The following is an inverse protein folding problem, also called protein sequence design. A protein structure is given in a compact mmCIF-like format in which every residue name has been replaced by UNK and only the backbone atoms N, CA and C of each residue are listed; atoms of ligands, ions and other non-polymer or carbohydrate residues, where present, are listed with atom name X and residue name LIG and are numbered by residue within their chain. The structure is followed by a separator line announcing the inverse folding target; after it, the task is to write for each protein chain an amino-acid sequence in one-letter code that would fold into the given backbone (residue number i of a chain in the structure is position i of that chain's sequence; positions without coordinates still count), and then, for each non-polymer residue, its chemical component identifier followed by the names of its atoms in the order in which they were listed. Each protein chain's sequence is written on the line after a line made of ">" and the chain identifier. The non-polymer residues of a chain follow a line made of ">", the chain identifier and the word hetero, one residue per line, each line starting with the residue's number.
data_IF_277390259031
#
_entry.id   IF_277390259031
#
_cell.length_a   1.000
_cell.length_b   1.000
_cell.length_c   1.000
_cell.angle_alpha   90.00
_cell.angle_beta   90.00
_cell.angle_gamma   90.00
#
_symmetry.space_group_name_H-M   'P 1'
#
loop_
_entity.id
_entity.type
_entity.pdbx_description
1 polymer ?
#
# COMPACT_ATOMS: atom_id res chain seq x y z
N UNK A 1 -19.63 14.03 19.57
CA UNK A 1 -19.17 12.57 19.90
C UNK A 1 -18.95 11.57 18.60
N UNK A 2 -19.94 10.93 17.90
CA UNK A 2 -20.15 9.98 17.20
C UNK A 2 -19.43 10.51 16.20
N UNK A 3 -19.49 11.46 15.32
CA UNK A 3 -18.11 12.13 14.11
C UNK A 3 -16.54 11.96 14.14
N UNK A 4 -16.77 12.57 15.62
CA UNK A 4 -14.93 12.13 16.12
C UNK A 4 -14.44 10.52 15.70
N UNK A 5 -15.47 9.65 16.50
CA UNK A 5 -15.31 8.59 16.35
C UNK A 5 -14.52 8.02 15.11
N UNK A 6 -16.06 8.44 14.27
CA UNK A 6 -15.65 7.97 13.03
C UNK A 6 -14.59 8.50 11.96
N UNK A 7 -14.35 9.81 12.02
CA UNK A 7 -12.98 10.05 11.53
C UNK A 7 -11.30 9.88 12.08
N UNK A 8 -11.68 8.89 13.52
CA UNK A 8 -10.30 8.48 13.92
C UNK A 8 -10.19 6.98 13.66
N UNK A 9 -11.71 6.23 13.54
CA UNK A 9 -11.52 4.75 13.12
C UNK A 9 -11.36 4.88 11.64
N UNK A 10 -11.53 5.95 10.48
CA UNK A 10 -11.24 5.74 8.69
C UNK A 10 -9.71 5.99 8.83
N UNK A 11 -9.03 7.24 9.76
CA UNK A 11 -8.28 7.46 9.93
C UNK A 11 -7.09 6.66 9.97
N UNK A 12 -7.40 5.38 10.62
CA UNK A 12 -6.71 4.59 11.42
C UNK A 12 -6.78 3.40 10.51
N UNK A 13 -7.89 3.36 9.84
CA UNK A 13 -8.19 1.78 8.71
C UNK A 13 -7.35 2.68 7.40
N UNK A 14 -6.81 4.00 7.10
CA UNK A 14 -6.45 4.38 5.77
C UNK A 14 -4.68 4.49 5.86
N UNK A 15 -4.59 4.19 7.35
CA UNK A 15 -3.29 4.46 7.70
C UNK A 15 -2.78 3.18 7.62
N UNK A 16 -3.26 2.19 8.23
CA UNK A 16 -3.37 0.46 8.33
C UNK A 16 -2.96 0.44 6.17
N UNK A 17 -3.88 0.25 5.72
CA UNK A 17 -4.26 0.15 4.18
C UNK A 17 -2.62 1.07 3.51
N UNK A 18 -2.43 1.99 3.92
CA UNK A 18 -1.23 2.40 3.29
C UNK A 18 0.30 2.27 3.52
N UNK A 19 0.10 1.67 5.22
CA UNK A 19 1.59 0.87 5.87
C UNK A 19 1.56 -0.41 4.86
N UNK A 20 0.91 -1.21 4.84
CA UNK A 20 0.49 -2.56 4.21
C UNK A 20 0.81 -2.61 2.52
N UNK A 21 0.48 -1.39 2.30
CA UNK A 21 0.51 -1.41 0.77
C UNK A 21 1.73 -0.79 0.28
N UNK A 22 2.11 -0.01 1.00
CA UNK A 22 3.91 0.46 0.94
C UNK A 22 5.02 -0.38 0.81
N UNK A 23 4.75 -1.32 2.02
CA UNK A 23 6.02 -2.13 2.13
C UNK A 23 5.38 -3.53 1.31
N UNK A 24 4.34 -3.95 1.05
CA UNK A 24 4.02 -4.64 -0.45
C UNK A 24 4.50 -4.39 -1.27
N UNK A 25 4.65 -3.06 -1.86
CA UNK A 25 5.23 -2.39 -3.44
C UNK A 25 6.53 -2.76 -3.01
N UNK A 26 7.10 -2.42 -2.04
CA UNK A 26 8.42 -2.42 -1.58
C UNK A 26 9.49 -3.85 -1.32
N UNK A 27 8.42 -4.54 -0.74
CA UNK A 27 9.16 -6.14 -1.25
C UNK A 27 8.73 -6.35 -2.79
N UNK A 28 8.05 -6.42 -3.50
CA UNK A 28 7.62 -6.99 -4.92
C UNK A 28 9.00 -6.36 -5.56
N UNK A 29 9.07 -4.71 -5.68
CA UNK A 29 9.91 -4.22 -6.59
C UNK A 29 11.46 -4.44 -6.12
N UNK A 30 11.53 -4.35 -4.68
CA UNK A 30 13.18 -5.74 -4.56
C UNK A 30 13.31 -6.70 -5.43
N UNK A 31 12.38 -7.60 -5.14
CA UNK A 31 12.51 -8.91 -6.22
C UNK A 31 12.12 -8.92 -7.74
N UNK A 32 11.48 -7.72 -8.46
CA UNK A 32 11.77 -7.17 -9.33
C UNK A 32 13.00 -6.75 -10.22
N UNK A 33 13.47 -5.95 -9.28
CA UNK A 33 14.80 -4.92 -9.61
C UNK A 33 16.14 -6.21 -9.37
N UNK A 34 16.14 -7.05 -8.53
CA UNK A 34 16.70 -8.52 -8.17
C UNK A 34 16.78 -9.66 -9.87
N UNK A 35 15.04 -9.89 -10.62
CA UNK A 35 15.03 -10.30 -11.25
C UNK A 35 15.39 -9.36 -12.92
N UNK A 36 15.44 -8.35 -12.77
CA UNK A 36 15.22 -7.54 -13.97
C UNK A 36 16.12 -6.14 -13.63
N UNK A 37 16.58 -5.66 -14.89
CA UNK A 37 17.56 -4.62 -14.71
C UNK A 37 16.57 -3.35 -14.11
N UNK A 38 17.55 -2.35 -12.86
CA UNK A 38 16.76 -2.02 -11.98
C UNK A 38 15.88 -0.75 -12.46
N UNK A 39 14.72 -0.59 -12.33
CA UNK A 39 13.32 0.43 -12.70
C UNK A 39 12.56 0.91 -11.72
N UNK A 40 13.18 0.66 -10.15
CA UNK A 40 12.11 0.76 -9.09
C UNK A 40 12.84 1.32 -8.34
N UNK A 41 12.94 2.49 -7.46
CA UNK A 41 13.47 3.19 -6.48
C UNK A 41 13.63 1.87 -5.24
N UNK A 42 14.86 1.64 -4.70
CA UNK A 42 14.99 0.85 -3.95
C UNK A 42 14.79 1.53 -2.23
N UNK A 43 15.08 2.48 -2.18
CA UNK A 43 14.83 3.24 -0.99
C UNK A 43 13.58 2.97 -0.30
N UNK A 44 13.31 1.99 0.91
CA UNK A 44 11.58 1.95 1.61
C UNK A 44 11.45 3.72 1.50
N UNK A 45 12.05 4.66 2.29
CA UNK A 45 11.84 5.74 2.40
C UNK A 45 10.32 6.65 1.87
N UNK A 46 10.97 6.49 0.07
CA UNK A 46 10.16 6.20 -1.34
C UNK A 46 8.77 5.34 -0.63
N UNK A 47 8.43 4.96 -0.56
CA UNK A 47 7.32 3.26 -0.49
C UNK A 47 6.35 3.85 0.95
N UNK A 48 7.10 4.40 2.06
CA UNK A 48 6.49 4.96 3.49
C UNK A 48 6.08 6.48 3.24
N UNK A 49 6.59 6.96 2.48
CA UNK A 49 6.36 8.84 2.30
C UNK A 49 4.96 8.86 1.69
N UNK A 50 3.89 8.63 2.57
CA UNK A 50 2.31 8.99 2.58
C UNK A 50 1.96 10.57 2.16
N UNK A 51 2.81 11.27 2.37
CA UNK A 51 2.51 12.39 2.55
C UNK A 51 3.01 13.95 1.62
N UNK A 52 3.68 12.99 0.72
CA UNK A 52 4.08 13.43 -0.48
C UNK A 52 3.04 13.75 -1.42
N UNK A 53 2.47 14.73 -1.87
CA UNK A 53 1.43 15.25 -3.18
C UNK A 53 2.00 14.86 -4.43
N UNK A 54 3.38 14.31 -4.31
CA UNK A 54 4.22 14.32 -5.99
C UNK A 54 3.06 13.43 -6.80
N UNK A 55 2.97 13.81 -7.69
CA UNK A 55 1.93 12.51 -8.88
C UNK A 55 3.09 12.73 -9.65
N UNK A 56 2.85 11.29 -9.97
CA UNK A 56 3.50 10.40 -11.35
C UNK A 56 2.94 10.77 -12.77
N UNK A 57 3.84 10.54 -13.84
CA UNK A 57 3.17 10.78 -15.08
C UNK A 57 2.21 10.75 -15.82
N UNK A 58 1.34 9.31 -14.55
CA UNK A 58 -0.53 8.95 -14.65
C UNK A 58 -0.82 9.88 -13.86
N UNK A 59 -0.35 10.39 -13.18
CA UNK A 59 -1.10 11.09 -12.26
C UNK A 59 -1.16 10.60 -10.82
N UNK A 60 -1.16 9.66 -10.23
CA UNK A 60 -0.69 9.00 -9.34
C UNK A 60 0.36 9.45 -8.18
N UNK A 61 -0.30 9.72 -7.02
CA UNK A 61 0.91 10.00 -5.77
C UNK A 61 0.96 8.53 -4.90
N UNK A 62 2.37 8.65 -4.27
CA UNK A 62 2.81 7.29 -3.58
C UNK A 62 1.50 6.63 -2.98
N UNK A 63 1.06 7.66 -2.29
CA UNK A 63 -0.18 7.49 -1.20
C UNK A 63 -1.45 6.42 -1.78
N UNK A 64 -1.69 6.90 -3.01
CA UNK A 64 -2.81 6.44 -3.75
C UNK A 64 -2.14 4.91 -4.23
N UNK A 65 -1.24 5.11 -4.99
CA UNK A 65 -0.64 3.55 -4.95
C UNK A 65 -0.19 2.25 -3.98
N UNK A 66 -0.02 3.18 -2.92
CA UNK A 66 0.05 2.40 -1.58
C UNK A 66 -1.46 2.15 -0.95
N UNK A 67 -2.64 2.44 -1.14
CA UNK A 67 -3.92 2.43 -0.26
C UNK A 67 -4.31 1.62 -1.26
N UNK A 68 -4.02 1.52 -2.79
CA UNK A 68 -4.91 0.69 -4.01
C UNK A 68 -4.38 -1.23 -3.80
N UNK A 69 -2.57 -0.85 -3.37
CA UNK A 69 -1.77 -1.95 -2.96
C UNK A 69 -2.21 -2.61 -1.49
N UNK A 70 -2.67 -2.21 -0.92
CA UNK A 70 -2.84 -2.63 0.65
C UNK A 70 -4.35 -2.81 0.29
N UNK A 71 -5.33 -2.57 -0.63
CA UNK A 71 -6.59 -2.88 -0.63
C UNK A 71 -6.54 -4.33 -1.47
N UNK A 72 -5.62 -4.42 -2.19
CA UNK A 72 -5.48 -5.95 -3.22
C UNK A 72 -4.80 -6.77 -2.15
N UNK A 73 -4.03 -6.37 -1.34
CA UNK A 73 -3.43 -7.24 -0.68
C UNK A 73 -4.29 -7.95 0.62
N UNK A 74 -5.54 -7.13 1.02
CA UNK A 74 -6.41 -7.73 1.72
C UNK A 74 -7.43 -8.59 1.03
N UNK A 75 -7.73 -8.22 -0.11
CA UNK A 75 -8.90 -8.95 -0.88
C UNK A 75 -7.83 -10.40 -0.88
N UNK A 76 -6.80 -10.57 -1.04
CA UNK A 76 -6.11 -11.40 -0.95
C UNK A 76 -6.12 -12.63 -0.42
N UNK A 77 -5.68 -11.61 1.02
CA UNK A 77 -5.83 -12.64 2.56
C UNK A 77 -7.34 -12.99 2.60
N UNK A 78 -8.25 -12.20 2.10
CA UNK A 78 -9.83 -12.52 2.65
C UNK A 78 -9.48 -14.36 1.40
N UNK A 79 -9.41 -14.23 0.43
CA UNK A 79 -9.30 -14.99 -0.38
C UNK A 79 -8.75 -16.24 -0.01
N UNK A 80 -7.50 -16.27 0.47
CA UNK A 80 -6.62 -17.49 0.98
C UNK A 80 -7.18 -17.84 2.19
N UNK A 81 -8.03 -17.21 3.12
CA UNK A 81 -8.63 -17.30 4.44
C UNK A 81 -10.06 -18.37 3.90
N UNK A 82 -10.49 -17.99 3.24
CA UNK A 82 -12.14 -18.71 2.37
C UNK A 82 -11.44 -19.61 1.94
N UNK A 83 -10.24 -19.64 1.57
CA UNK A 83 -9.54 -21.73 1.11
C UNK A 83 -9.39 -21.91 1.87
N UNK A 84 -8.77 -21.60 2.75
CA UNK A 84 -8.35 -22.49 3.74
C UNK A 84 -9.21 -23.21 4.80
N UNK A 85 -10.61 -22.55 5.26
CA UNK A 85 -11.31 -22.81 5.84
C UNK A 85 -12.39 -23.61 5.19
N UNK A 86 -12.30 -23.98 3.86
CA UNK A 86 -13.02 -25.17 3.07
C UNK A 86 -11.91 -26.14 2.79
#
# INVERSE_FOLDING_TARGET
>A
MISIIVHLFVGIIQRFFLGIGGITRWLLFQIYNECFTEKFPRNIDYYIDNESNKKDKNGFSVQNKNFFSGLIVFILIILILEKTEH
#
